data_IF_887671244490
#
_entry.id   IF_887671244490
#
_cell.length_a   1.000
_cell.length_b   1.000
_cell.length_c   1.000
_cell.angle_alpha   90.00
_cell.angle_beta   90.00
_cell.angle_gamma   90.00
#
_symmetry.space_group_name_H-M   'P 1'
#
loop_
_entity.id
_entity.type
_entity.pdbx_description
1 polymer ?
#
# COMPACT_ATOMS: atom_id res chain seq x y z
N UNK A 1 -28.38 16.58 -14.06
CA UNK A 1 -29.26 16.53 -12.60
C UNK A 1 -28.23 15.54 -12.30
N UNK A 2 -27.19 15.38 -11.65
CA UNK A 2 -26.55 14.17 -10.95
C UNK A 2 -27.63 13.76 -10.22
N UNK A 3 -27.56 12.17 -10.53
CA UNK A 3 -28.55 11.54 -9.42
C UNK A 3 -27.30 11.25 -8.15
N UNK A 4 -28.37 11.45 -6.96
CA UNK A 4 -27.38 11.91 -5.89
C UNK A 4 -27.62 10.02 -5.33
N UNK A 5 -26.24 9.98 -5.41
CA UNK A 5 -25.93 8.48 -4.69
C UNK A 5 -26.28 8.46 -3.25
N UNK A 6 -26.64 7.92 -3.09
CA UNK A 6 -27.62 8.23 -1.43
C UNK A 6 -26.89 6.40 -1.06
N UNK A 7 -26.34 5.74 -1.78
CA UNK A 7 -25.34 4.88 -0.70
C UNK A 7 -23.81 4.79 -1.66
N UNK A 8 -23.27 4.19 -0.44
CA UNK A 8 -21.33 4.03 -0.82
C UNK A 8 -21.38 2.47 -1.80
N UNK A 9 -20.06 2.80 -2.30
CA UNK A 9 -19.95 1.48 -2.74
C UNK A 9 -19.72 0.40 -2.10
N UNK A 10 -20.23 0.18 -1.00
CA UNK A 10 -20.03 -1.03 0.48
C UNK A 10 -21.58 -0.81 0.63
N UNK A 11 -22.23 0.45 0.36
CA UNK A 11 -23.89 -0.01 0.38
C UNK A 11 -23.85 0.77 1.80
N UNK A 12 -23.39 1.43 2.29
CA UNK A 12 -23.53 2.29 3.65
C UNK A 12 -24.89 3.28 2.90
N UNK A 13 -25.51 4.08 4.13
CA UNK A 13 -26.52 4.77 3.37
C UNK A 13 -25.83 6.29 3.52
N UNK A 14 -25.44 7.17 2.62
CA UNK A 14 -25.19 8.60 2.89
C UNK A 14 -25.57 9.30 2.24
N UNK A 15 -25.92 10.64 3.87
CA UNK A 15 -26.79 12.00 3.12
C UNK A 15 -25.77 12.97 1.99
N UNK A 16 -26.38 14.07 1.48
CA UNK A 16 -25.79 14.36 0.28
C UNK A 16 -25.45 15.75 1.48
N UNK A 17 -25.72 15.91 2.48
CA UNK A 17 -25.33 17.51 3.73
C UNK A 17 -25.22 16.34 5.02
N UNK A 18 -24.38 16.28 5.84
CA UNK A 18 -23.76 16.22 7.03
C UNK A 18 -25.03 17.12 7.67
N UNK A 19 -25.15 16.65 8.91
CA UNK A 19 -26.05 17.22 10.06
C UNK A 19 -25.26 16.53 11.38
N UNK A 20 -25.74 17.39 12.99
CA UNK A 20 -24.87 17.26 13.70
C UNK A 20 -25.37 15.79 14.37
N UNK A 21 -25.71 15.10 13.95
CA UNK A 21 -26.27 13.59 14.60
C UNK A 21 -25.27 12.84 13.68
N UNK A 22 -24.66 13.24 12.94
CA UNK A 22 -24.30 12.29 11.60
C UNK A 22 -23.31 10.92 11.58
N UNK A 23 -22.25 11.44 13.03
CA UNK A 23 -21.36 10.63 13.62
C UNK A 23 -22.11 9.54 14.52
N UNK A 24 -22.81 10.04 15.43
CA UNK A 24 -23.62 9.07 15.86
C UNK A 24 -24.77 8.02 15.37
N UNK A 25 -24.84 8.51 14.30
CA UNK A 25 -25.99 7.66 13.42
C UNK A 25 -24.58 6.73 12.07
N UNK A 26 -23.19 7.26 12.35
CA UNK A 26 -22.60 6.26 11.86
C UNK A 26 -21.77 5.16 12.93
N UNK A 27 -22.45 5.59 14.22
CA UNK A 27 -22.11 4.42 15.27
C UNK A 27 -21.03 5.58 16.03
N UNK A 28 -20.44 6.09 15.88
CA UNK A 28 -19.34 6.80 17.01
C UNK A 28 -19.90 7.25 17.87
N UNK A 29 -18.60 6.62 19.02
CA UNK A 29 -19.36 7.16 20.72
C UNK A 29 -19.28 8.80 20.55
N UNK A 30 -20.36 9.12 21.39
CA UNK A 30 -21.00 10.24 21.78
C UNK A 30 -19.84 11.33 22.84
N UNK A 31 -18.83 10.36 23.44
CA UNK A 31 -17.78 11.37 24.16
C UNK A 31 -16.28 11.48 23.35
N UNK A 32 -16.73 10.56 22.10
CA UNK A 32 -15.27 10.61 20.90
C UNK A 32 -14.35 9.32 21.04
N UNK A 33 -13.61 9.38 20.52
CA UNK A 33 -12.33 8.22 20.37
C UNK A 33 -11.38 8.34 21.06
N UNK A 34 -10.60 7.72 22.03
CA UNK A 34 -9.66 7.25 22.79
C UNK A 34 -8.34 7.99 22.02
N UNK A 35 -7.44 9.07 22.59
CA UNK A 35 -6.18 9.32 21.75
C UNK A 35 -5.89 8.55 20.90
N UNK A 36 -4.83 8.79 20.20
CA UNK A 36 -4.03 7.96 19.16
C UNK A 36 -3.32 7.63 20.19
N UNK A 37 -2.39 6.55 19.88
CA UNK A 37 -1.43 5.50 20.67
C UNK A 37 -1.78 4.59 21.81
N UNK A 38 -3.65 5.14 22.25
CA UNK A 38 -4.35 3.86 22.79
C UNK A 38 -5.01 2.96 22.21
N UNK A 39 -5.19 1.88 22.44
CA UNK A 39 -6.70 0.94 22.48
C UNK A 39 -7.61 1.41 22.23
N UNK A 40 -8.70 1.06 21.21
CA UNK A 40 -8.53 0.62 20.15
C UNK A 40 -8.00 1.12 18.77
N UNK A 41 -6.91 2.13 18.71
CA UNK A 41 -6.44 2.69 18.24
C UNK A 41 -7.27 3.24 16.39
N UNK A 42 -8.57 3.83 17.06
CA UNK A 42 -9.17 4.65 15.83
C UNK A 42 -8.47 5.54 15.41
N UNK A 43 -7.83 6.58 16.06
CA UNK A 43 -7.36 7.82 15.84
C UNK A 43 -5.62 7.67 15.59
N UNK A 44 -4.99 5.87 15.14
CA UNK A 44 -3.55 5.85 15.03
C UNK A 44 -3.10 4.97 16.03
N UNK A 45 -2.21 4.52 15.73
CA UNK A 45 -1.32 3.49 16.24
C UNK A 45 -0.51 4.09 17.42
N UNK A 46 0.49 5.21 16.96
CA UNK A 46 1.06 6.29 17.73
C UNK A 46 0.79 7.49 18.16
N UNK A 47 1.44 8.31 19.25
CA UNK A 47 0.77 9.03 19.73
C UNK A 47 0.92 10.46 19.05
N UNK A 48 2.32 10.58 18.43
CA UNK A 48 2.42 11.80 17.54
C UNK A 48 2.14 11.08 15.92
N UNK A 49 2.13 10.20 15.42
CA UNK A 49 1.92 10.07 14.36
C UNK A 49 2.88 10.98 13.42
N UNK A 50 2.15 11.43 12.59
CA UNK A 50 2.63 12.27 11.77
C UNK A 50 3.45 13.60 11.80
N UNK A 51 3.37 13.79 13.26
CA UNK A 51 4.01 14.83 13.76
C UNK A 51 5.24 14.46 14.31
N UNK A 52 5.62 13.48 14.97
CA UNK A 52 7.10 13.24 14.96
C UNK A 52 7.71 12.09 13.38
N UNK A 53 6.91 11.11 12.91
CA UNK A 53 7.73 10.88 11.55
C UNK A 53 6.64 10.53 10.87
N UNK A 54 6.98 10.81 9.37
CA UNK A 54 6.39 10.82 8.28
C UNK A 54 6.13 9.39 7.79
N UNK A 55 4.88 8.96 6.86
CA UNK A 55 4.49 7.52 6.66
C UNK A 55 5.84 6.82 5.61
N UNK A 56 6.04 5.92 5.41
CA UNK A 56 7.82 5.24 4.75
C UNK A 56 7.23 5.68 3.40
N UNK A 57 7.61 6.50 2.40
CA UNK A 57 7.66 6.27 1.23
C UNK A 57 8.20 5.31 0.48
N UNK A 58 7.18 3.98 0.00
CA UNK A 58 7.54 2.74 -0.61
C UNK A 58 7.02 2.41 -1.80
N UNK A 59 7.61 3.04 -2.74
CA UNK A 59 7.46 2.59 -4.30
C UNK A 59 7.51 1.35 -4.38
N UNK A 60 6.77 0.21 -5.05
CA UNK A 60 6.41 -0.92 -5.64
C UNK A 60 7.77 -0.87 -6.78
N UNK A 61 8.87 -1.78 -6.78
CA UNK A 61 8.94 -1.42 -7.73
C UNK A 61 10.58 -3.35 -8.42
N UNK A 62 10.52 -3.18 -9.34
CA UNK A 62 11.14 -4.41 -10.00
C UNK A 62 11.09 -4.76 -11.07
N UNK A 63 12.15 -4.95 -11.91
CA UNK A 63 11.96 -5.50 -13.48
C UNK A 63 13.52 -5.89 -14.19
N UNK A 64 13.02 -6.91 -15.00
CA UNK A 64 14.50 -7.06 -16.28
C UNK A 64 15.15 -7.99 -14.89
N UNK A 65 16.47 -7.60 -15.07
CA UNK A 65 17.57 -8.08 -13.90
C UNK A 65 17.53 -7.54 -12.63
N UNK A 66 18.40 -8.15 -12.05
CA UNK A 66 18.74 -7.51 -10.78
C UNK A 66 19.78 -6.02 -10.65
N UNK A 67 20.48 -6.06 -11.39
CA UNK A 67 21.23 -5.00 -11.36
C UNK A 67 20.62 -4.10 -11.67
N UNK A 68 19.79 -3.95 -12.85
CA UNK A 68 18.63 -2.92 -13.78
C UNK A 68 17.72 -2.64 -12.39
N UNK A 69 17.30 -3.15 -11.70
CA UNK A 69 16.45 -3.18 -10.81
C UNK A 69 17.13 -2.29 -9.33
N UNK A 70 18.06 -2.42 -9.10
CA UNK A 70 19.20 -2.01 -8.28
C UNK A 70 19.43 -0.45 -8.58
N UNK A 71 19.56 -0.37 -9.69
CA UNK A 71 20.02 0.86 -10.32
C UNK A 71 18.76 1.58 -10.16
N UNK A 72 17.28 1.02 -10.28
CA UNK A 72 16.64 1.77 -10.12
C UNK A 72 15.96 2.21 -8.56
N UNK A 73 16.15 1.08 -7.81
CA UNK A 73 16.32 2.27 -6.05
C UNK A 73 17.13 2.78 -5.72
N UNK A 74 18.31 2.97 -6.55
CA UNK A 74 19.33 3.95 -6.26
C UNK A 74 18.46 4.98 -6.77
N UNK A 75 17.88 5.15 -7.57
CA UNK A 75 17.52 6.65 -8.28
C UNK A 75 16.19 6.45 -7.68
N UNK A 76 15.58 6.13 -7.20
CA UNK A 76 14.43 6.11 -6.27
C UNK A 76 14.47 6.46 -5.01
N UNK A 77 15.44 6.19 -4.21
CA UNK A 77 16.11 6.57 -2.70
C UNK A 77 17.01 7.99 -3.23
N UNK A 78 17.21 8.74 -4.31
CA UNK A 78 17.92 9.80 -4.61
C UNK A 78 16.71 10.63 -4.69
N UNK A 79 15.68 10.70 -5.16
CA UNK A 79 14.52 10.85 -5.59
C UNK A 79 13.49 11.14 -4.10
N UNK A 80 13.81 10.61 -3.24
CA UNK A 80 13.50 11.09 -1.56
C UNK A 80 12.48 9.72 -1.26
N UNK A 81 12.49 8.69 -2.15
CA UNK A 81 12.25 7.40 -1.18
C UNK A 81 13.09 7.09 -0.07
N UNK A 82 11.94 6.31 0.85
CA UNK A 82 12.34 6.14 2.35
C UNK A 82 12.36 4.64 3.33
N UNK A 83 11.74 4.06 1.93
CA UNK A 83 11.93 2.34 2.13
C UNK A 83 11.80 1.89 0.81
N UNK A 84 12.60 0.40 0.32
CA UNK A 84 12.20 -0.11 -0.78
C UNK A 84 11.16 -1.25 -0.79
N UNK A 85 10.62 -1.59 -2.06
CA UNK A 85 9.80 -2.89 -1.86
C UNK A 85 9.79 -3.44 -3.39
N UNK A 86 9.91 -4.58 -3.12
CA UNK A 86 11.08 -5.32 -4.36
C UNK A 86 9.62 -6.33 -5.32
N UNK A 87 9.61 -5.76 -6.64
CA UNK A 87 8.75 -6.67 -7.24
C UNK A 87 8.85 -7.61 -7.98
N UNK A 88 8.69 -8.97 -7.70
CA UNK A 88 9.35 -10.27 -8.08
C UNK A 88 9.33 -10.65 -9.58
N UNK A 89 9.58 -11.37 -10.54
CA UNK A 89 8.41 -12.36 -11.58
C UNK A 89 7.85 -12.58 -11.21
N UNK A 90 7.26 -13.36 -12.33
CA UNK A 90 5.91 -14.49 -12.02
C UNK A 90 6.90 -16.00 -11.96
N UNK A 91 8.15 -16.72 -12.41
CA UNK A 91 9.07 -17.44 -12.07
C UNK A 91 9.27 -17.58 -10.88
N UNK A 92 9.88 -16.45 -10.41
CA UNK A 92 10.41 -15.74 -8.97
C UNK A 92 9.29 -16.41 -8.04
N UNK A 93 8.20 -16.30 -8.30
CA UNK A 93 6.80 -16.20 -7.22
C UNK A 93 6.46 -17.26 -7.03
N UNK A 94 6.22 -17.98 -8.32
CA UNK A 94 6.06 -19.78 -8.34
C UNK A 94 7.23 -20.57 -7.77
N UNK A 95 8.76 -20.42 -6.96
CA UNK A 95 9.59 -21.11 -7.09
C UNK A 95 10.13 -21.68 -8.02
N UNK A 96 10.38 -20.91 -9.30
CA UNK A 96 11.00 -21.85 -10.66
C UNK A 96 12.16 -20.83 -11.03
N UNK A 97 13.00 -21.60 -11.06
CA UNK A 97 14.47 -20.87 -11.65
C UNK A 97 14.36 -20.74 -12.70
N UNK A 98 14.86 -19.70 -13.32
CA UNK A 98 15.03 -18.61 -15.02
C UNK A 98 15.50 -19.57 -16.04
N UNK A 99 15.52 -20.82 -15.42
CA UNK A 99 15.75 -21.60 -16.71
C UNK A 99 15.23 -22.89 -16.77
N UNK A 100 14.26 -22.83 -15.77
CA UNK A 100 13.08 -23.84 -16.10
C UNK A 100 12.00 -24.05 -16.90
N UNK A 101 11.78 -24.97 -17.56
CA UNK A 101 11.02 -24.80 -19.14
C UNK A 101 9.63 -23.97 -18.94
N UNK A 102 8.94 -24.26 -18.04
CA UNK A 102 7.83 -23.36 -17.63
C UNK A 102 8.34 -22.25 -17.16
N UNK A 103 9.46 -21.83 -16.90
CA UNK A 103 9.80 -20.10 -16.80
C UNK A 103 9.84 -19.19 -17.82
N UNK A 104 10.36 -20.25 -19.00
CA UNK A 104 10.14 -19.34 -20.60
C UNK A 104 9.63 -18.20 -21.50
N UNK A 105 9.73 -16.75 -21.46
CA UNK A 105 8.91 -16.05 -21.85
C UNK A 105 8.29 -15.15 -20.70
N UNK A 106 8.84 -15.24 -19.26
CA UNK A 106 8.16 -14.81 -17.77
C UNK A 106 9.46 -14.27 -17.41
N UNK A 107 10.47 -14.70 -17.08
CA UNK A 107 11.31 -13.98 -16.71
C UNK A 107 12.10 -12.80 -16.73
N UNK A 108 12.08 -11.97 -15.67
CA UNK A 108 12.38 -10.30 -15.51
C UNK A 108 11.10 -9.89 -16.94
N UNK A 109 9.59 -10.16 -16.62
CA UNK A 109 8.81 -9.65 -17.28
C UNK A 109 8.13 -8.75 -16.46
N UNK A 110 7.40 -9.02 -15.50
CA UNK A 110 6.64 -8.46 -14.59
C UNK A 110 7.24 -7.72 -13.30
N UNK A 111 9.02 -8.10 -12.88
CA UNK A 111 9.21 -8.22 -11.40
C UNK A 111 10.73 -8.51 -11.91
N UNK A 112 11.10 -8.66 -11.28
CA UNK A 112 12.87 -8.59 -10.82
C UNK A 112 12.97 -10.48 -10.79
N UNK A 113 13.71 -10.81 -12.02
CA UNK A 113 14.44 -12.35 -11.83
C UNK A 113 15.47 -12.75 -11.03
N UNK A 114 14.63 -13.55 -9.85
CA UNK A 114 16.06 -13.75 -8.69
C UNK A 114 15.64 -15.48 -8.40
N UNK A 115 17.10 -16.37 -8.90
CA UNK A 115 17.38 -17.59 -8.86
C UNK A 115 17.74 -17.85 -7.24
N UNK A 116 19.22 -17.14 -7.08
CA UNK A 116 20.11 -17.38 -6.42
C UNK A 116 20.47 -16.17 -5.13
N UNK A 117 21.47 -16.44 -3.97
CA UNK A 117 22.04 -15.13 -3.79
C UNK A 117 22.83 -14.17 -4.40
N UNK A 118 23.64 -14.79 -5.50
CA UNK A 118 24.33 -14.02 -6.56
C UNK A 118 23.99 -12.48 -6.94
#
# INVERSE_FOLDING_TARGET
MRKSRSKTMSGMNRSDVPHEDAATDAGHPVDGHPLPGDPPYTRGIHPDMYKSKLWTMRQYAGFSSARETNERFRMLLEEGQTGLSVAFDLPTQLGLDSDHPNALGEVGKVGVAIDSIQ
#
